data_IF_035684604744
#
_entry.id   IF_035684604744
#
_cell.length_a   1.000
_cell.length_b   1.000
_cell.length_c   1.000
_cell.angle_alpha   90.00
_cell.angle_beta   90.00
_cell.angle_gamma   90.00
#
_symmetry.space_group_name_H-M   'P 1'
#
loop_
_entity.id
_entity.type
_entity.pdbx_description
1 polymer ?
#
# COMPACT_ATOMS: atom_id res chain seq x y z
N UNK A 1 11.54 24.09 -54.16
CA UNK A 1 11.57 24.66 -52.40
C UNK A 1 10.43 23.37 -51.62
N UNK A 2 11.48 22.20 -50.96
CA UNK A 2 10.53 21.13 -49.97
C UNK A 2 10.75 21.76 -49.12
N UNK A 3 9.70 22.36 -48.17
CA UNK A 3 9.34 22.24 -47.12
C UNK A 3 9.84 21.00 -45.95
N UNK A 4 10.95 20.74 -45.39
CA UNK A 4 11.24 19.86 -44.27
C UNK A 4 10.09 20.14 -43.32
N UNK A 5 9.15 19.81 -42.89
CA UNK A 5 8.60 19.50 -41.47
C UNK A 5 9.29 18.38 -40.78
N UNK A 6 10.03 18.71 -39.85
CA UNK A 6 10.82 18.02 -38.77
C UNK A 6 9.64 17.95 -37.67
N UNK A 7 9.43 16.39 -37.92
CA UNK A 7 8.29 16.37 -36.59
C UNK A 7 9.44 16.17 -35.03
N UNK A 8 9.26 16.66 -34.50
CA UNK A 8 10.03 16.90 -32.94
C UNK A 8 9.49 16.02 -32.04
N UNK A 9 9.90 14.58 -32.33
CA UNK A 9 9.12 13.87 -30.89
C UNK A 9 9.48 14.19 -29.74
N UNK A 10 9.11 14.51 -28.88
CA UNK A 10 8.96 15.28 -27.66
C UNK A 10 8.96 13.49 -27.28
N UNK A 11 10.30 12.77 -27.16
CA UNK A 11 10.75 11.98 -25.54
C UNK A 11 10.65 12.60 -24.48
N UNK A 12 9.29 12.43 -23.79
CA UNK A 12 8.82 12.83 -22.50
C UNK A 12 9.63 11.65 -21.73
N UNK A 13 11.41 11.70 -21.66
CA UNK A 13 11.62 11.05 -20.36
C UNK A 13 11.13 11.51 -19.55
N UNK A 14 9.90 11.42 -18.82
CA UNK A 14 9.88 11.66 -16.79
C UNK A 14 10.93 10.52 -15.93
N UNK A 15 12.07 11.63 -15.87
CA UNK A 15 12.88 11.55 -15.23
C UNK A 15 12.39 10.79 -13.95
N UNK A 16 12.37 9.67 -13.43
CA UNK A 16 12.07 8.79 -12.35
C UNK A 16 13.01 9.67 -11.46
N UNK A 17 13.20 10.81 -10.71
CA UNK A 17 13.58 10.94 -9.85
C UNK A 17 13.71 10.15 -8.45
N UNK A 18 14.42 9.08 -8.48
CA UNK A 18 14.06 8.41 -7.29
C UNK A 18 15.40 9.40 -6.06
N UNK A 19 14.34 9.42 -5.61
CA UNK A 19 14.22 9.86 -4.16
C UNK A 19 15.14 8.81 -3.17
N UNK A 20 15.89 8.67 -3.05
CA UNK A 20 16.48 7.39 -2.20
C UNK A 20 16.70 8.46 -1.20
N UNK A 21 15.89 8.07 -0.48
CA UNK A 21 16.36 8.48 1.37
C UNK A 21 17.52 7.81 2.22
N UNK A 22 18.70 8.73 1.52
CA UNK A 22 19.41 8.59 2.34
C UNK A 22 19.84 8.67 4.19
N UNK A 23 20.22 7.43 4.42
CA UNK A 23 20.15 7.30 6.14
C UNK A 23 18.80 7.83 6.94
N UNK A 24 18.04 8.04 6.27
CA UNK A 24 16.77 8.16 7.70
C UNK A 24 16.14 7.04 8.57
N UNK A 25 16.52 5.86 7.96
CA UNK A 25 16.24 4.72 8.37
C UNK A 25 17.41 3.95 8.95
N UNK A 26 18.66 4.20 9.84
CA UNK A 26 19.98 3.28 9.92
C UNK A 26 19.49 2.22 10.50
N UNK A 27 18.30 1.93 11.55
CA UNK A 27 18.42 0.82 12.16
C UNK A 27 17.31 0.26 11.88
N UNK A 28 17.16 -1.41 11.23
CA UNK A 28 16.44 -2.19 10.96
C UNK A 28 16.47 -3.19 12.35
N UNK A 29 14.99 -3.49 12.82
CA UNK A 29 14.85 -4.70 14.05
C UNK A 29 14.33 -5.49 13.31
N UNK A 30 13.71 -6.50 13.59
CA UNK A 30 12.84 -7.83 13.68
C UNK A 30 12.41 -8.20 15.18
N UNK A 31 10.49 -7.93 14.95
CA UNK A 31 9.67 -8.60 16.15
C UNK A 31 9.68 -9.69 15.32
N UNK A 32 9.68 -10.96 16.11
CA UNK A 32 9.47 -12.59 15.75
C UNK A 32 8.05 -12.70 16.01
N UNK A 33 7.71 -13.54 15.79
CA UNK A 33 6.03 -14.13 15.49
C UNK A 33 6.05 -14.85 16.34
N UNK A 34 4.97 -15.99 16.74
CA UNK A 34 5.04 -17.69 17.38
C UNK A 34 5.17 -18.17 16.54
N UNK A 35 5.31 -19.33 16.90
CA UNK A 35 6.22 -20.47 15.86
C UNK A 35 4.82 -21.24 15.24
N UNK A 36 5.12 -21.20 13.39
CA UNK A 36 3.99 -21.87 12.67
C UNK A 36 3.52 -20.60 12.51
N UNK A 37 3.29 -19.09 12.79
CA UNK A 37 2.40 -18.14 12.08
C UNK A 37 3.87 -17.55 11.11
N UNK A 38 2.85 -17.39 9.84
CA UNK A 38 3.24 -16.36 9.08
C UNK A 38 2.60 -15.17 8.81
N UNK A 39 3.02 -14.05 8.49
CA UNK A 39 3.08 -13.00 8.52
C UNK A 39 1.51 -12.31 8.79
N UNK A 40 0.92 -11.38 9.54
CA UNK A 40 -0.50 -10.67 8.80
C UNK A 40 -0.09 -9.91 7.63
N UNK A 41 -0.85 -10.44 6.76
CA UNK A 41 -1.17 -9.97 5.16
C UNK A 41 -1.69 -7.91 5.56
N UNK A 42 -2.46 -7.64 6.88
CA UNK A 42 -2.75 -6.23 7.23
C UNK A 42 -3.30 -6.27 8.24
N UNK A 43 -2.54 -5.14 8.84
CA UNK A 43 -3.12 -4.53 10.33
C UNK A 43 -3.64 -3.06 10.02
N UNK A 44 -5.18 -2.85 10.51
CA UNK A 44 -5.67 -1.32 10.52
C UNK A 44 -6.02 -1.27 11.95
N UNK A 45 -6.08 -0.16 12.15
CA UNK A 45 -6.86 0.70 13.50
C UNK A 45 -8.00 1.73 13.26
N UNK A 46 -8.89 1.46 13.96
CA UNK A 46 -9.93 2.70 13.62
C UNK A 46 -9.29 3.79 14.35
N UNK A 47 -10.26 5.19 14.27
CA UNK A 47 -10.05 6.39 14.73
C UNK A 47 -10.14 6.54 15.95
N UNK A 48 -10.85 5.74 16.59
CA UNK A 48 -10.17 5.31 18.44
C UNK A 48 -9.18 4.90 19.13
N UNK A 49 -8.76 4.43 18.02
CA UNK A 49 -7.29 3.55 18.35
C UNK A 49 -7.63 2.33 18.68
N UNK A 50 -9.53 1.96 18.05
CA UNK A 50 -9.81 0.34 18.53
C UNK A 50 -9.47 -0.48 17.42
N UNK A 51 -9.20 -1.40 17.55
CA UNK A 51 -8.20 -3.16 16.72
C UNK A 51 -6.88 -3.24 17.63
N UNK A 52 -6.39 -4.09 17.08
CA UNK A 52 -6.38 -4.61 15.27
C UNK A 52 -7.62 -5.31 14.76
N UNK A 53 -7.28 -4.46 13.73
CA UNK A 53 -8.24 -5.53 12.35
C UNK A 53 -7.41 -6.05 11.75
N UNK A 54 -7.29 -7.55 11.48
CA UNK A 54 -6.31 -8.48 10.35
C UNK A 54 -7.41 -9.05 9.67
N UNK A 55 -6.75 -8.95 8.49
CA UNK A 55 -7.16 -10.41 7.36
C UNK A 55 -6.49 -11.22 7.53
N UNK A 56 -7.05 -12.57 7.37
CA UNK A 56 -6.48 -14.05 7.52
C UNK A 56 -6.55 -14.30 5.88
N UNK A 57 -5.98 -15.75 5.62
CA UNK A 57 -5.70 -15.94 4.70
C UNK A 57 -7.25 -16.76 3.84
N UNK A 58 -8.03 -17.02 4.98
CA UNK A 58 -9.73 -17.37 4.40
C UNK A 58 -10.27 -16.58 3.62
N UNK A 59 -10.08 -15.24 3.78
CA UNK A 59 -10.90 -13.65 3.65
C UNK A 59 -11.28 -13.24 4.54
N UNK A 60 -12.02 -13.51 5.74
CA UNK A 60 -12.25 -12.92 6.80
C UNK A 60 -11.41 -11.65 7.43
N UNK A 61 -12.32 -10.99 7.74
CA UNK A 61 -11.30 -9.67 8.65
C UNK A 61 -11.92 -10.10 10.12
N UNK A 62 -10.78 -9.98 10.70
CA UNK A 62 -10.52 -10.39 12.08
C UNK A 62 -10.68 -8.92 13.04
N UNK A 63 -11.57 -8.60 14.13
CA UNK A 63 -11.42 -7.21 15.34
C UNK A 63 -11.10 -8.00 16.58
N UNK A 64 -9.79 -7.44 17.29
CA UNK A 64 -9.57 -7.56 18.69
C UNK A 64 -10.59 -6.86 19.16
N UNK A 65 -11.00 -7.44 20.21
CA UNK A 65 -11.63 -7.23 21.10
C UNK A 65 -10.87 -6.79 22.36
N UNK A 66 -10.85 -6.05 23.19
CA UNK A 66 -10.01 -5.51 24.31
C UNK A 66 -10.55 -6.04 25.11
N UNK A 67 -11.70 -6.51 25.61
CA UNK A 67 -12.71 -6.36 26.91
C UNK A 67 -12.44 -8.14 26.95
N UNK A 68 -12.93 -8.77 26.18
CA UNK A 68 -12.80 -10.33 25.57
C UNK A 68 -11.26 -10.79 25.57
N UNK A 69 -10.05 -9.86 25.26
CA UNK A 69 -9.05 -10.14 25.13
C UNK A 69 -8.57 -11.21 23.84
N UNK A 70 -9.84 -11.65 23.07
CA UNK A 70 -9.82 -12.74 21.49
C UNK A 70 -10.17 -11.71 20.18
N UNK A 71 -9.70 -12.67 19.27
CA UNK A 71 -9.92 -11.82 17.96
C UNK A 71 -11.86 -12.43 17.54
N UNK A 72 -12.29 -11.93 16.94
CA UNK A 72 -14.00 -12.25 16.40
C UNK A 72 -14.11 -11.20 15.06
N UNK A 73 -14.71 -12.36 14.09
CA UNK A 73 -15.22 -12.04 13.15
C UNK A 73 -15.98 -11.46 12.55
N UNK A 74 -15.35 -10.19 11.61
CA UNK A 74 -15.61 -8.23 11.88
C UNK A 74 -16.78 -8.27 9.98
N UNK A 75 -15.44 -8.79 9.24
CA UNK A 75 -15.97 -9.00 7.66
C UNK A 75 -15.57 -10.06 6.65
N UNK A 76 -16.11 -10.07 5.50
CA UNK A 76 -15.41 -11.05 4.33
C UNK A 76 -14.33 -10.13 3.52
N UNK A 77 -13.53 -10.14 2.92
CA UNK A 77 -12.84 -9.77 1.33
C UNK A 77 -13.90 -9.92 0.14
N UNK A 78 -13.73 -9.06 -0.48
CA UNK A 78 -14.01 -9.55 -2.01
C UNK A 78 -12.52 -9.12 -2.67
N UNK A 79 -12.88 -10.11 -3.56
CA UNK A 79 -12.10 -10.01 -5.17
C UNK A 79 -12.29 -9.31 -5.63
N UNK A 80 -11.63 -8.25 -5.82
CA UNK A 80 -11.10 -7.24 -7.48
C UNK A 80 -12.11 -6.66 -7.45
N UNK A 81 -12.88 -6.07 -6.51
CA UNK A 81 -13.54 -4.73 -5.93
C UNK A 81 -13.07 -4.05 -4.59
N UNK A 82 -13.36 -2.88 -4.82
CA UNK A 82 -13.37 -1.43 -4.32
C UNK A 82 -15.05 -1.68 -3.01
N UNK A 83 -15.11 -1.64 -1.84
CA UNK A 83 -16.59 -1.95 -0.83
C UNK A 83 -16.38 -0.91 -0.31
N UNK A 84 -17.46 -0.51 0.19
CA UNK A 84 -17.84 0.62 1.20
C UNK A 84 -18.41 0.04 2.25
N UNK A 85 -18.43 -0.26 3.51
CA UNK A 85 -18.88 -0.70 4.66
C UNK A 85 -19.77 0.60 5.63
N UNK A 86 -20.81 0.97 5.50
CA UNK A 86 -22.01 1.61 6.37
C UNK A 86 -22.12 0.87 7.49
N UNK A 87 -21.52 1.24 8.74
CA UNK A 87 -21.64 0.80 9.85
C UNK A 87 -23.01 1.06 10.73
N UNK A 88 -23.57 2.26 10.38
CA UNK A 88 -24.71 2.72 10.99
C UNK A 88 -26.25 2.35 10.25
N UNK A 89 -25.96 2.19 8.72
CA UNK A 89 -27.07 1.35 8.17
C UNK A 89 -26.60 -0.04 7.78
N UNK A 90 -25.68 -0.49 8.34
CA UNK A 90 -25.04 -2.47 8.15
C UNK A 90 -24.89 -2.30 6.45
N UNK A 91 -25.16 -1.02 5.59
CA UNK A 91 -25.31 -1.53 3.94
C UNK A 91 -23.34 -1.57 3.24
N UNK A 92 -23.57 -2.43 2.53
CA UNK A 92 -22.33 -2.92 1.49
C UNK A 92 -22.64 -2.01 0.02
N UNK A 93 -21.91 -1.41 -0.05
CA UNK A 93 -22.09 -0.15 -1.42
C UNK A 93 -20.73 -1.06 -2.09
N UNK A 94 -20.73 -1.16 -3.55
CA UNK A 94 -19.74 -1.36 -4.42
C UNK A 94 -19.34 0.13 -5.12
N UNK A 95 -17.98 0.49 -4.65
CA UNK A 95 -17.56 1.49 -5.28
C UNK A 95 -17.03 1.34 -6.94
N UNK A 96 -15.99 0.37 -6.92
CA UNK A 96 -15.52 0.28 -8.33
C UNK A 96 -15.53 -1.68 -8.09
N UNK A 97 -15.30 -2.44 -9.65
CA UNK A 97 -15.32 -3.10 -9.59
C UNK A 97 -14.04 -3.32 -10.91
N UNK A 98 -13.66 -4.45 -10.89
CA UNK A 98 -13.08 -5.08 -12.07
C UNK A 98 -11.01 -4.77 -12.18
N UNK A 99 -10.99 -4.61 -10.47
CA UNK A 99 -9.84 -4.29 -10.33
C UNK A 99 -8.75 -5.66 -10.66
N UNK A 100 -7.16 -5.36 -10.90
CA UNK A 100 -6.62 -6.19 -11.27
C UNK A 100 -5.89 -6.36 -9.90
N UNK A 101 -5.77 -7.43 -9.08
CA UNK A 101 -5.51 -7.91 -7.83
C UNK A 101 -5.31 -7.02 -6.98
N UNK A 102 -6.91 -6.25 -6.62
CA UNK A 102 -7.03 -5.59 -5.52
C UNK A 102 -5.86 -5.53 -3.60
N UNK A 103 -5.03 -4.81 -3.83
CA UNK A 103 -4.01 -5.19 -2.80
C UNK A 103 -4.48 -4.35 -1.32
N UNK A 104 -5.12 -2.60 -1.06
CA UNK A 104 -5.73 -2.51 -0.02
C UNK A 104 -6.14 -0.91 -0.80
N UNK A 105 -7.27 -0.72 0.13
CA UNK A 105 -7.71 1.11 0.02
C UNK A 105 -6.87 1.92 0.81
N UNK A 106 -6.62 2.97 0.97
CA UNK A 106 -6.43 3.87 1.63
C UNK A 106 -7.21 5.27 1.40
N UNK A 107 -8.19 5.68 2.23
CA UNK A 107 -8.92 6.81 2.51
C UNK A 107 -8.07 8.40 2.82
N UNK A 108 -8.27 9.83 1.91
CA UNK A 108 -7.67 10.12 2.14
C UNK A 108 -8.27 11.24 3.40
N UNK A 109 -7.59 12.11 4.31
CA UNK A 109 -7.90 12.97 4.98
C UNK A 109 -8.76 13.47 5.38
N UNK A 110 -9.09 14.02 4.34
CA UNK A 110 -10.50 15.41 3.99
C UNK A 110 -11.85 14.48 3.61
N UNK A 111 -11.45 12.88 3.20
CA UNK A 111 -12.22 11.96 2.73
C UNK A 111 -13.36 12.15 1.88
N UNK A 112 -12.23 13.00 0.33
CA UNK A 112 -12.61 13.20 -0.64
C UNK A 112 -12.41 12.38 -1.94
N UNK A 113 -11.08 11.22 -0.99
CA UNK A 113 -10.95 10.24 -2.33
C UNK A 113 -10.39 8.88 -1.62
N UNK A 114 -10.63 8.05 -2.14
CA UNK A 114 -9.62 6.76 -1.36
C UNK A 114 -8.59 5.94 -2.68
N UNK A 115 -7.51 5.72 -2.66
CA UNK A 115 -6.40 4.68 -3.16
C UNK A 115 -6.70 3.51 -3.13
N UNK A 116 -6.65 3.26 -4.43
CA UNK A 116 -6.38 1.82 -4.44
C UNK A 116 -5.35 1.30 -5.45
N UNK A 117 -4.30 0.16 -4.91
CA UNK A 117 -3.53 -0.10 -5.25
C UNK A 117 -3.87 -1.91 -6.28
N UNK A 118 -3.39 -1.65 -7.40
CA UNK A 118 -3.57 -3.39 -8.25
C UNK A 118 -2.54 -3.74 -8.44
N UNK A 119 -2.47 -4.80 -7.91
CA UNK A 119 -0.89 -5.23 -8.01
C UNK A 119 -0.73 -6.30 -9.08
N UNK A 120 -1.57 -6.61 -9.71
CA UNK A 120 -1.34 -7.10 -11.16
C UNK A 120 -1.68 -6.12 -12.42
N UNK A 121 -2.36 -5.57 -12.03
CA UNK A 121 -2.03 -4.10 -12.91
C UNK A 121 -1.10 -2.90 -12.57
N UNK A 122 0.05 -2.93 -11.57
CA UNK A 122 1.12 -2.38 -11.25
C UNK A 122 0.29 -0.74 -11.36
N UNK A 123 -0.30 -0.38 -10.65
CA UNK A 123 -0.68 1.06 -10.85
C UNK A 123 -1.58 1.29 -9.32
N UNK A 124 -1.61 2.05 -9.13
CA UNK A 124 -2.68 2.97 -7.93
C UNK A 124 -3.48 3.65 -8.46
N UNK A 125 -4.81 3.57 -8.51
CA UNK A 125 -6.09 4.33 -8.89
C UNK A 125 -6.71 4.88 -7.73
N UNK A 126 -7.18 6.53 -7.77
CA UNK A 126 -8.03 7.26 -7.13
C UNK A 126 -8.97 7.18 -7.92
N UNK A 127 -9.81 6.62 -6.60
CA UNK A 127 -11.60 6.78 -6.49
C UNK A 127 -11.98 8.14 -6.17
N UNK A 128 -12.64 8.51 -6.34
CA UNK A 128 -13.33 10.46 -6.17
C UNK A 128 -14.65 10.01 -4.89
N UNK A 129 -14.98 10.02 -4.00
CA UNK A 129 -16.12 10.00 -3.43
C UNK A 129 -16.91 10.93 -2.98
N UNK A 130 -16.15 12.94 -3.24
CA UNK A 130 -16.95 14.01 -3.32
C UNK A 130 -16.01 14.75 -4.20
N UNK A 131 -17.58 15.77 -4.40
CA UNK A 131 -16.81 16.65 -5.51
C UNK A 131 -17.44 16.12 -6.97
N UNK A 132 -16.49 17.44 -7.60
CA UNK A 132 -17.30 17.42 -8.92
C UNK A 132 -16.84 16.43 -9.58
N UNK A 133 -15.99 15.42 -9.40
CA UNK A 133 -15.69 14.04 -10.25
C UNK A 133 -16.32 12.73 -9.05
N UNK A 134 -17.15 12.78 -8.22
CA UNK A 134 -17.52 11.72 -7.28
C UNK A 134 -18.42 10.80 -8.44
N UNK A 135 -17.51 9.55 -7.44
CA UNK A 135 -18.06 8.06 -8.04
C UNK A 135 -17.45 8.08 -9.39
N UNK A 136 -16.35 8.79 -9.81
CA UNK A 136 -15.68 8.29 -10.78
C UNK A 136 -14.48 8.07 -10.65
N UNK A 137 -12.96 7.28 -11.05
CA UNK A 137 -11.84 6.53 -10.67
C UNK A 137 -11.20 6.99 -11.90
N UNK A 138 -9.57 7.24 -11.70
CA UNK A 138 -8.68 7.30 -12.44
C UNK A 138 -7.30 7.32 -12.26
N UNK A 139 -6.48 6.78 -12.80
CA UNK A 139 -5.19 6.24 -12.61
C UNK A 139 -4.28 7.25 -12.00
N UNK A 140 -3.88 7.21 -10.98
CA UNK A 140 -3.24 8.05 -10.00
C UNK A 140 -1.57 8.27 -10.57
N UNK A 141 -1.17 6.93 -10.58
CA UNK A 141 0.37 6.44 -10.36
C UNK A 141 0.53 5.18 -11.33
N UNK A 142 1.39 4.84 -12.43
CA UNK A 142 1.59 3.63 -12.99
C UNK A 142 3.30 3.27 -12.16
N UNK A 143 3.79 2.17 -11.71
CA UNK A 143 4.40 1.43 -10.84
C UNK A 143 5.36 1.08 -11.55
N UNK A 144 6.74 0.63 -11.23
CA UNK A 144 7.30 -0.68 -12.10
C UNK A 144 7.72 -1.74 -11.72
N UNK A 145 6.66 -1.58 -10.36
CA UNK A 145 6.72 -3.26 -9.69
C UNK A 145 5.08 -3.45 -9.18
N UNK A 146 4.82 -4.75 -8.35
CA UNK A 146 3.45 -5.03 -8.18
C UNK A 146 3.03 -4.40 -6.97
N UNK A 147 2.75 -2.90 -6.45
CA UNK A 147 1.59 -2.40 -5.90
C UNK A 147 1.09 -3.65 -4.97
N UNK A 148 1.37 -3.23 -3.27
CA UNK A 148 0.02 -3.99 -2.33
C UNK A 148 -0.23 -3.30 -1.61
N UNK A 149 -0.53 -3.07 0.09
CA UNK A 149 -1.18 -2.64 1.08
C UNK A 149 -0.51 -0.85 0.03
N UNK A 150 -1.93 0.08 0.90
CA UNK A 150 -1.27 1.30 1.19
C UNK A 150 -1.86 1.58 1.97
N UNK A 151 -1.31 2.74 2.78
CA UNK A 151 -0.94 3.10 4.18
C UNK A 151 -1.35 4.58 4.06
N UNK A 152 -1.69 5.21 5.07
CA UNK A 152 -1.73 6.75 5.30
C UNK A 152 -0.51 6.93 5.86
N UNK A 153 0.50 8.01 5.31
CA UNK A 153 1.89 8.18 6.28
C UNK A 153 0.62 9.11 7.48
N UNK A 154 2.08 9.42 8.49
CA UNK A 154 1.54 10.51 9.21
C UNK A 154 1.67 11.85 8.89
N UNK A 155 2.30 11.92 7.82
CA UNK A 155 2.05 13.36 7.15
C UNK A 155 0.91 13.29 6.06
N UNK A 156 -0.11 14.35 7.22
CA UNK A 156 -1.34 14.58 5.97
C UNK A 156 -1.13 14.61 4.52
N UNK A 157 -1.90 13.85 3.86
CA UNK A 157 -2.05 13.92 2.29
C UNK A 157 -1.08 12.98 1.86
N UNK A 158 0.30 12.14 2.57
CA UNK A 158 0.67 11.31 1.80
C UNK A 158 0.28 10.13 2.35
N UNK A 159 1.70 8.38 1.64
CA UNK A 159 0.85 7.46 1.33
C UNK A 159 1.80 6.66 1.61
N UNK A 160 2.33 5.77 2.48
CA UNK A 160 3.41 4.67 2.30
C UNK A 160 2.37 2.96 1.18
N UNK A 161 3.35 2.98 -0.05
CA UNK A 161 2.84 1.68 -0.70
C UNK A 161 3.64 0.54 -0.57
N UNK A 162 3.78 -0.27 -0.07
CA UNK A 162 4.59 -1.56 -0.13
C UNK A 162 4.41 -2.19 -1.79
N UNK A 163 5.64 -2.00 -2.58
CA UNK A 163 6.07 -2.52 -3.64
C UNK A 163 6.65 -3.74 -3.48
N UNK A 164 6.62 -4.62 -4.56
CA UNK A 164 7.52 -5.36 -4.72
C UNK A 164 8.05 -5.94 -6.68
N UNK A 165 9.02 -5.34 -6.80
CA UNK A 165 9.71 -4.96 -8.06
C UNK A 165 10.52 -6.43 -8.25
N UNK A 166 9.79 -7.29 -9.48
CA UNK A 166 10.28 -8.75 -9.70
C UNK A 166 11.30 -8.42 -10.85
N UNK A 167 12.51 -8.68 -10.52
CA UNK A 167 13.31 -9.30 -11.80
C UNK A 167 13.26 -10.97 -12.36
N UNK A 168 13.31 -11.03 -14.03
CA UNK A 168 13.28 -12.25 -14.12
C UNK A 168 14.63 -12.98 -14.77
N UNK A 169 15.63 -11.98 -14.63
CA UNK A 169 16.95 -12.33 -15.67
C UNK A 169 18.05 -11.91 -14.53
N UNK A 170 19.22 -13.13 -14.01
CA UNK A 170 19.22 -13.98 -14.84
C UNK A 170 18.44 -15.43 -13.76
N UNK A 171 18.30 -15.08 -12.83
CA UNK A 171 17.17 -15.20 -11.80
C UNK A 171 15.80 -14.73 -11.34
N UNK A 172 14.73 -15.38 -11.40
CA UNK A 172 14.11 -14.77 -10.64
C UNK A 172 14.05 -14.16 -9.01
N UNK A 173 14.49 -12.83 -8.87
CA UNK A 173 14.02 -12.19 -7.85
C UNK A 173 13.73 -10.76 -7.44
N UNK A 174 13.12 -11.02 -5.94
CA UNK A 174 12.44 -9.81 -5.74
C UNK A 174 13.03 -9.05 -4.81
N UNK A 175 12.93 -7.53 -5.31
CA UNK A 175 12.96 -6.29 -4.85
C UNK A 175 11.72 -5.64 -3.73
N UNK A 176 12.06 -5.93 -2.91
CA UNK A 176 11.00 -5.06 -1.75
C UNK A 176 11.08 -3.97 -1.67
N UNK A 177 10.38 -2.91 -1.58
CA UNK A 177 10.78 -1.22 -1.85
C UNK A 177 9.05 -0.81 -0.77
N UNK A 178 9.39 0.37 -0.17
CA UNK A 178 8.92 0.98 0.30
C UNK A 178 8.40 2.12 -0.33
N UNK A 179 7.17 2.91 -0.71
CA UNK A 179 7.14 4.23 -1.47
C UNK A 179 6.31 4.93 -0.72
N UNK A 180 6.75 6.31 -0.49
CA UNK A 180 6.22 7.44 -0.03
C UNK A 180 5.55 8.36 -1.29
N UNK A 181 4.59 8.48 -1.63
CA UNK A 181 3.63 9.28 -2.39
C UNK A 181 2.65 10.12 -1.68
N UNK A 182 2.26 11.13 -2.43
CA UNK A 182 1.34 11.91 -2.09
C UNK A 182 0.38 11.85 -2.72
N UNK A 183 -1.40 12.49 -2.31
CA UNK A 183 -2.67 12.41 -2.94
C UNK A 183 -2.26 12.98 -4.54
N UNK A 184 -1.51 13.40 -5.28
CA UNK A 184 -1.31 13.63 -6.47
C UNK A 184 -0.37 12.85 -7.46
N UNK A 185 0.24 11.94 -6.68
CA UNK A 185 0.53 10.87 -7.37
C UNK A 185 2.17 10.98 -7.68
N UNK A 186 2.77 12.19 -6.99
CA UNK A 186 4.25 12.55 -7.05
C UNK A 186 5.16 11.47 -5.74
N UNK A 187 5.95 10.91 -6.61
CA UNK A 187 6.75 9.82 -5.14
C UNK A 187 7.76 11.24 -4.92
N UNK A 188 7.87 10.91 -3.36
CA UNK A 188 8.42 11.57 -2.51
C UNK A 188 9.58 10.77 -2.05
N UNK A 189 9.64 9.67 -1.71
CA UNK A 189 10.77 8.83 -1.32
C UNK A 189 10.57 6.95 -1.78
N UNK A 190 11.55 6.73 -2.03
CA UNK A 190 11.57 5.07 -2.47
C UNK A 190 12.76 4.64 -0.99
N UNK A 191 12.25 3.92 -0.43
CA UNK A 191 13.22 2.98 0.53
C UNK A 191 13.41 1.66 -0.03
N UNK A 192 14.39 1.23 0.30
CA UNK A 192 14.83 -0.28 -0.84
C UNK A 192 14.62 -1.05 0.65
N UNK A 193 14.09 -2.27 0.63
CA UNK A 193 14.02 -3.68 1.80
C UNK A 193 14.95 -4.82 1.44
N UNK A 194 15.44 -4.48 0.67
CA UNK A 194 16.20 -6.00 0.42
C UNK A 194 17.24 -6.18 1.56
N UNK A 195 17.73 -5.21 2.31
CA UNK A 195 18.79 -5.77 3.63
C UNK A 195 17.87 -6.63 4.23
N UNK A 196 16.63 -6.44 4.52
CA UNK A 196 15.97 -7.27 5.88
C UNK A 196 14.74 -8.19 5.58
N UNK A 197 14.35 -8.44 3.99
CA UNK A 197 13.50 -9.33 3.93
C UNK A 197 14.07 -9.69 2.00
N UNK A 198 15.41 -9.97 2.03
CA UNK A 198 15.87 -10.55 0.83
C UNK A 198 15.15 -11.17 0.14
N UNK A 199 14.77 -11.21 -1.06
CA UNK A 199 13.80 -12.34 -1.84
C UNK A 199 12.50 -12.28 -1.82
N UNK A 200 12.28 -11.82 -0.34
CA UNK A 200 10.17 -11.74 0.11
C UNK A 200 10.29 -10.82 -0.66
N UNK A 201 8.43 -10.95 -0.78
CA UNK A 201 7.32 -10.08 -1.11
C UNK A 201 7.34 -9.68 0.14
N UNK A 202 6.56 -8.31 0.24
CA UNK A 202 6.23 -7.20 1.59
C UNK A 202 4.74 -6.99 0.93
N UNK A 203 3.73 -7.20 2.38
CA UNK A 203 2.58 -7.27 1.64
C UNK A 203 2.45 -5.30 2.77
N UNK A 204 2.80 -4.91 3.38
CA UNK A 204 2.66 -3.52 3.63
C UNK A 204 4.07 -3.11 4.47
N UNK A 205 3.64 -1.63 4.22
CA UNK A 205 4.44 -0.78 4.92
C UNK A 205 4.01 0.63 5.81
N UNK A 206 3.76 0.21 6.80
CA UNK A 206 3.22 1.60 7.83
C UNK A 206 3.96 2.11 8.13
N UNK A 207 4.00 3.40 8.36
CA UNK A 207 4.26 4.89 9.60
C UNK A 207 3.67 4.63 10.85
N UNK A 208 3.91 4.65 11.54
CA UNK A 208 3.70 4.33 13.14
C UNK A 208 4.73 5.20 14.46
N UNK A 209 4.21 5.83 14.79
CA UNK A 209 5.17 7.01 15.96
C UNK A 209 6.74 6.80 15.37
N UNK A 210 7.16 7.53 14.88
CA UNK A 210 7.96 7.87 13.97
C UNK A 210 9.35 6.13 13.81
N UNK A 211 8.65 5.27 13.15
CA UNK A 211 8.81 3.74 12.59
C UNK A 211 7.99 3.57 11.61
N UNK A 212 8.44 3.03 10.81
CA UNK A 212 8.06 2.13 10.14
C UNK A 212 8.11 0.42 10.26
N UNK A 213 6.56 0.06 9.96
CA UNK A 213 6.33 -1.59 9.84
C UNK A 213 6.03 -1.97 9.03
N UNK A 214 7.38 -3.08 8.63
CA UNK A 214 6.93 -3.38 7.49
C UNK A 214 6.47 -5.36 7.98
N UNK A 215 5.44 -5.67 6.93
CA UNK A 215 4.99 -6.94 6.93
C UNK A 215 4.88 -8.02 5.61
N UNK A 216 4.79 -8.80 5.79
CA UNK A 216 5.75 -9.69 5.09
C UNK A 216 4.67 -11.24 4.81
N UNK A 217 4.36 -11.93 3.75
CA UNK A 217 3.39 -13.22 3.82
C UNK A 217 4.44 -14.10 4.20
N UNK A 218 5.72 -13.47 3.17
CA UNK A 218 6.97 -14.87 3.21
C UNK A 218 7.97 -14.64 4.47
N UNK A 219 7.43 -13.86 5.52
CA UNK A 219 8.47 -14.14 6.57
C UNK A 219 7.70 -14.54 7.88
N UNK A 220 8.14 -14.99 8.98
CA UNK A 220 7.92 -15.33 10.16
C UNK A 220 8.08 -13.67 11.40
N UNK A 221 8.04 -12.34 11.31
CA UNK A 221 8.78 -11.28 11.68
C UNK A 221 8.36 -10.00 10.76
N UNK A 222 8.27 -9.16 11.65
CA UNK A 222 7.66 -7.62 11.50
C UNK A 222 8.81 -6.89 11.41
N UNK A 223 9.14 -6.31 10.43
CA UNK A 223 10.41 -5.27 10.27
C UNK A 223 10.05 -4.01 10.57
N UNK A 224 11.16 -3.56 11.40
CA UNK A 224 11.55 -2.36 12.35
C UNK A 224 11.94 -1.26 11.94
N UNK A 225 11.96 -0.01 11.15
CA UNK A 225 12.90 0.23 10.37
C UNK A 225 12.55 1.78 11.51
N UNK A 226 13.60 2.44 12.36
CA UNK A 226 13.24 3.37 13.35
C UNK A 226 13.81 4.94 12.33
N UNK A 227 13.02 5.89 12.35
CA UNK A 227 13.80 7.31 11.90
C UNK A 227 14.21 8.17 12.67
N UNK A 228 15.04 8.59 12.14
CA UNK A 228 16.20 9.28 13.52
C UNK A 228 15.31 10.32 13.17
N UNK A 229 15.08 11.47 14.48
CA UNK A 229 14.39 12.96 14.80
C UNK A 229 15.08 13.72 13.59
#
# INVERSE_FOLDING_TARGET
>A
MANLIVFMFFFCSLLLVVVVSGNAYPFFSKIQMPPGVTGPESAAFDAAGGGPYVSVTDGRVLKWDSTLKVFVEFAYTAPNRLLKYDPVTKQVTVLLRGLAGAGGPAVSFDRSFVLVSEYVGKRIQKFWLTGVKANTAEILINLPGNPNKIKRSETEGEYWVALNVISQQPILFTAPQGLRINGLGMLLETLPLVTGYFNASIAVVQEHNLALYIGSRDTDFVGVLKKVP
#
